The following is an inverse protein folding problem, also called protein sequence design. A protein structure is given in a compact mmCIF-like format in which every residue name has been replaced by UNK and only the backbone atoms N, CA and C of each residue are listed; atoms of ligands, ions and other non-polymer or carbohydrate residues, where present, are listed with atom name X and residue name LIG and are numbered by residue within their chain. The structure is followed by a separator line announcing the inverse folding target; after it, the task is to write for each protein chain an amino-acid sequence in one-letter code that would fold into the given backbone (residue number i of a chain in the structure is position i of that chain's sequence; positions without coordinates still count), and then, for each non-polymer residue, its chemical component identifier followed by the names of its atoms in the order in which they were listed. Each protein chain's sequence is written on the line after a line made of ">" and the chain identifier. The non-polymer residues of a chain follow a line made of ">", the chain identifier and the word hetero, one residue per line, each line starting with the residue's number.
data_IF_553015902870
#
_entry.id   IF_553015902870
#
_cell.length_a   1.000
_cell.length_b   1.000
_cell.length_c   1.000
_cell.angle_alpha   90.00
_cell.angle_beta   90.00
_cell.angle_gamma   90.00
#
_symmetry.space_group_name_H-M   'P 1'
#
loop_
_entity.id
_entity.type
_entity.pdbx_description
1 polymer ?
#
# COMPACT_ATOMS: atom_id res chain seq x y z
N UNK A 1 34.04 10.52 -24.53
CA UNK A 1 33.72 10.56 -22.83
C UNK A 1 32.22 11.09 -22.72
N UNK A 2 31.90 12.37 -23.43
CA UNK A 2 30.53 13.30 -23.06
C UNK A 2 29.36 12.87 -23.06
N UNK A 3 29.04 11.93 -23.88
CA UNK A 3 27.31 11.07 -24.11
C UNK A 3 26.58 10.50 -22.88
N UNK A 4 27.61 10.34 -21.93
CA UNK A 4 26.91 9.79 -20.71
C UNK A 4 26.51 10.94 -19.31
N UNK A 5 26.84 12.15 -19.75
CA UNK A 5 26.27 13.03 -18.50
C UNK A 5 24.75 14.05 -19.09
N UNK A 6 24.75 14.15 -20.07
CA UNK A 6 23.54 14.21 -20.86
C UNK A 6 22.71 13.61 -20.38
N UNK A 7 22.81 11.98 -20.93
CA UNK A 7 21.41 10.81 -20.64
C UNK A 7 21.08 10.88 -18.93
N UNK A 8 22.46 10.97 -18.14
CA UNK A 8 21.99 11.34 -17.02
C UNK A 8 20.99 12.12 -16.34
N UNK A 9 21.28 13.54 -16.72
CA UNK A 9 20.19 14.45 -16.41
C UNK A 9 19.12 14.51 -16.83
N UNK A 10 18.55 13.70 -18.29
CA UNK A 10 17.71 13.23 -18.72
C UNK A 10 16.93 12.41 -17.84
N UNK A 11 17.43 11.52 -17.43
CA UNK A 11 16.74 10.19 -16.80
C UNK A 11 16.69 11.36 -14.97
N UNK A 12 17.37 11.77 -14.71
CA UNK A 12 17.15 12.04 -13.11
C UNK A 12 15.87 13.00 -13.31
N UNK A 13 15.41 14.11 -14.33
CA UNK A 13 14.40 15.28 -14.59
C UNK A 13 13.31 13.81 -14.86
N UNK A 14 12.61 12.98 -15.65
CA UNK A 14 12.16 11.79 -15.55
C UNK A 14 11.94 11.12 -14.91
N UNK A 15 12.78 10.68 -13.92
CA UNK A 15 12.61 10.02 -12.50
C UNK A 15 11.80 11.15 -11.60
N UNK A 16 12.31 12.29 -11.38
CA UNK A 16 11.55 13.45 -10.42
C UNK A 16 9.91 13.82 -11.02
N UNK A 17 10.13 14.01 -12.04
CA UNK A 17 8.03 13.95 -12.74
C UNK A 17 7.54 12.39 -12.27
N UNK A 18 8.16 11.62 -12.52
CA UNK A 18 7.41 10.26 -12.05
C UNK A 18 7.03 10.30 -10.52
N UNK A 19 7.75 10.53 -9.84
CA UNK A 19 8.16 10.78 -8.11
C UNK A 19 6.71 11.44 -8.37
N UNK A 20 6.54 13.31 -8.94
CA UNK A 20 5.16 13.69 -8.63
C UNK A 20 4.50 13.33 -8.80
N UNK A 21 4.32 12.51 -10.15
CA UNK A 21 2.71 12.00 -10.49
C UNK A 21 2.27 10.64 -9.85
N UNK A 22 3.51 9.72 -9.10
CA UNK A 22 3.36 8.86 -8.15
C UNK A 22 2.50 9.56 -7.12
N UNK A 23 3.46 10.24 -6.58
CA UNK A 23 2.41 11.07 -5.26
C UNK A 23 1.14 12.03 -5.87
N UNK A 24 0.85 12.13 -6.54
CA UNK A 24 -0.43 12.50 -6.46
C UNK A 24 -1.65 11.59 -6.69
N UNK A 25 -2.33 12.19 -5.83
CA UNK A 25 -3.75 11.34 -4.90
C UNK A 25 -4.76 11.56 -6.63
N UNK A 26 -4.14 10.56 -7.25
CA UNK A 26 -5.47 10.69 -7.96
C UNK A 26 -6.29 9.53 -7.99
N UNK A 27 -7.56 10.33 -7.98
CA UNK A 27 -9.04 9.97 -7.81
C UNK A 27 -9.17 8.25 -8.15
N UNK A 28 -8.90 7.52 -8.96
CA UNK A 28 -8.71 6.06 -9.50
C UNK A 28 -7.24 5.40 -8.77
N UNK A 29 -6.13 6.03 -7.96
CA UNK A 29 -5.32 5.25 -7.23
C UNK A 29 -6.17 5.40 -5.56
N UNK A 30 -7.12 6.12 -5.46
CA UNK A 30 -7.83 6.58 -3.93
C UNK A 30 -8.71 5.23 -4.00
N UNK A 31 -9.32 5.51 -5.56
CA UNK A 31 -10.72 4.21 -5.95
C UNK A 31 -10.08 2.87 -5.55
N UNK A 32 -9.08 2.93 -5.84
CA UNK A 32 -8.11 1.18 -6.08
C UNK A 32 -7.63 1.31 -4.69
N UNK A 33 -6.98 2.12 -3.96
CA UNK A 33 -6.65 2.01 -2.60
C UNK A 33 -7.90 1.50 -1.33
N UNK A 34 -8.77 2.55 -1.93
CA UNK A 34 -10.13 2.35 -1.45
C UNK A 34 -11.10 0.87 -1.35
N UNK A 35 -10.57 0.61 -2.58
CA UNK A 35 -11.19 -1.12 -2.82
C UNK A 35 -10.50 -2.06 -2.10
N UNK A 36 -8.94 -1.96 -2.18
CA UNK A 36 -7.75 -3.01 -1.53
C UNK A 36 -8.22 -2.57 -0.27
N UNK A 37 -8.26 -1.68 0.20
CA UNK A 37 -8.61 -1.76 2.17
C UNK A 37 -9.94 -1.87 2.24
N UNK A 38 -11.33 -1.80 1.58
CA UNK A 38 -12.47 -2.29 1.78
C UNK A 38 -12.50 -4.20 2.16
N UNK A 39 -11.91 -4.62 0.62
CA UNK A 39 -11.56 -5.85 0.75
C UNK A 39 -11.07 -6.58 2.04
N UNK A 40 -9.95 -5.93 2.28
CA UNK A 40 -8.84 -6.51 2.87
C UNK A 40 -9.80 -6.36 4.84
N UNK A 41 -10.34 -5.11 4.98
CA UNK A 41 -11.31 -4.70 5.88
C UNK A 41 -12.52 -5.57 6.22
N UNK A 42 -13.48 -6.13 5.36
CA UNK A 42 -14.18 -6.84 5.07
C UNK A 42 -13.90 -8.77 5.25
N UNK A 43 -12.70 -8.78 4.92
CA UNK A 43 -12.05 -10.27 4.92
C UNK A 43 -11.59 -10.24 6.08
N UNK A 44 -11.12 -9.37 7.14
CA UNK A 44 -10.41 -9.23 8.41
C UNK A 44 -11.91 -9.02 9.41
N UNK A 45 -13.12 -8.37 9.37
CA UNK A 45 -14.19 -8.92 9.76
C UNK A 45 -14.57 -10.04 10.12
N UNK A 46 -14.74 -10.71 8.57
CA UNK A 46 -14.85 -11.72 8.45
C UNK A 46 -14.61 -13.23 9.21
N UNK A 47 -12.86 -12.48 9.44
CA UNK A 47 -11.99 -13.76 10.25
C UNK A 47 -11.85 -14.03 11.74
N UNK A 48 -12.10 -12.12 12.33
CA UNK A 48 -12.87 -11.88 13.54
C UNK A 48 -14.19 -12.51 13.90
N UNK A 49 -15.31 -12.34 12.95
CA UNK A 49 -16.35 -12.99 13.40
C UNK A 49 -16.22 -14.58 13.52
N UNK A 50 -15.52 -15.20 12.58
CA UNK A 50 -15.69 -16.82 12.73
C UNK A 50 -14.64 -17.10 14.01
N UNK A 51 -13.63 -16.20 14.82
CA UNK A 51 -12.79 -16.66 15.83
C UNK A 51 -13.63 -16.81 16.85
N UNK A 52 -14.17 -15.45 16.70
CA UNK A 52 -15.12 -15.20 18.22
C UNK A 52 -16.25 -16.51 18.19
N UNK A 53 -17.05 -16.31 17.11
CA UNK A 53 -17.87 -17.50 16.84
C UNK A 53 -17.55 -18.91 17.36
N UNK A 54 -15.99 -19.00 17.36
CA UNK A 54 -15.37 -20.06 17.20
C UNK A 54 -14.79 -20.55 19.07
N UNK A 55 -15.13 -19.79 19.65
CA UNK A 55 -15.65 -19.74 21.15
C UNK A 55 -13.48 -18.54 21.35
N UNK A 56 -13.03 -18.34 20.81
CA UNK A 56 -11.67 -17.38 21.25
C UNK A 56 -12.39 -15.37 21.81
N UNK A 57 -12.60 -16.08 22.79
CA UNK A 57 -13.28 -14.89 23.60
C UNK A 57 -11.92 -13.95 23.80
N UNK A 58 -10.27 -13.91 23.46
CA UNK A 58 -9.84 -13.10 23.76
C UNK A 58 -10.17 -12.18 22.83
N UNK A 59 -10.66 -12.82 21.46
CA UNK A 59 -10.87 -11.72 20.08
C UNK A 59 -12.55 -10.60 20.80
N UNK A 60 -12.91 -11.04 21.46
CA UNK A 60 -14.00 -9.98 22.27
C UNK A 60 -13.34 -9.15 23.07
N UNK A 61 -12.53 -9.40 23.36
CA UNK A 61 -11.08 -7.70 24.26
C UNK A 61 -10.64 -6.85 23.10
N UNK A 62 -11.14 -5.57 23.59
CA UNK A 62 -10.68 -4.03 22.92
C UNK A 62 -9.63 -4.07 22.38
N UNK A 63 -8.48 -4.81 23.43
CA UNK A 63 -7.18 -4.96 23.37
C UNK A 63 -6.75 -6.13 22.34
N UNK A 64 -7.21 -7.08 22.33
CA UNK A 64 -6.97 -7.90 21.20
C UNK A 64 -7.10 -7.44 19.67
N UNK A 65 -8.82 -6.90 19.59
CA UNK A 65 -8.99 -6.18 18.48
C UNK A 65 -8.29 -5.21 17.95
N UNK A 66 -7.84 -4.30 19.08
CA UNK A 66 -6.50 -3.21 18.64
C UNK A 66 -5.52 -3.95 18.03
N UNK A 67 -4.56 -4.75 18.61
CA UNK A 67 -3.41 -5.76 18.65
C UNK A 67 -3.57 -6.51 17.33
N UNK A 68 -4.81 -7.01 16.24
CA UNK A 68 -5.28 -7.78 14.95
C UNK A 68 -5.40 -6.49 14.00
N UNK A 69 -6.00 -5.59 14.46
CA UNK A 69 -6.36 -4.33 13.32
C UNK A 69 -4.81 -3.88 13.26
N UNK A 70 -3.75 -3.42 14.24
CA UNK A 70 -2.74 -3.23 13.96
C UNK A 70 -1.43 -3.61 13.48
N UNK A 71 -2.06 -5.30 13.46
CA UNK A 71 -1.03 -6.29 13.47
C UNK A 71 -1.44 -6.62 11.90
N UNK A 72 -2.84 -6.39 11.70
CA UNK A 72 -3.41 -6.50 9.85
C UNK A 72 -2.87 -5.45 9.25
N UNK A 73 -2.58 -3.64 9.76
CA UNK A 73 -2.16 -3.05 9.51
C UNK A 73 -1.09 -2.38 9.01
N UNK A 74 0.05 -3.24 9.46
CA UNK A 74 1.44 -3.31 9.18
C UNK A 74 1.91 -3.98 8.29
N UNK A 75 1.08 -5.35 8.27
CA UNK A 75 1.77 -6.45 7.80
C UNK A 75 1.08 -6.15 5.76
N UNK A 76 -0.45 -5.46 6.23
CA UNK A 76 -0.61 -5.09 4.56
C UNK A 76 -0.69 -3.92 4.19
N UNK A 77 -0.04 -2.70 5.12
CA UNK A 77 0.95 -1.20 4.97
C UNK A 77 1.78 -1.30 3.48
N UNK A 78 2.51 -2.65 3.17
CA UNK A 78 3.52 -2.38 1.98
C UNK A 78 2.76 -2.77 0.76
N UNK A 79 1.45 -3.42 0.97
CA UNK A 79 0.87 -3.76 -0.13
C UNK A 79 -0.24 -2.41 -0.58
N UNK A 80 -0.91 -2.13 0.44
CA UNK A 80 -1.70 -0.93 0.03
C UNK A 80 -0.81 0.14 -0.38
N UNK A 81 -0.10 0.53 0.39
CA UNK A 81 0.59 1.61 -0.73
C UNK A 81 1.89 1.33 -1.52
N UNK A 82 1.85 0.18 -2.16
CA UNK A 82 2.41 -0.37 -3.75
C UNK A 82 1.78 0.21 -4.64
N UNK A 83 0.38 1.07 -4.77
CA UNK A 83 0.01 1.63 -5.70
C UNK A 83 0.22 3.36 -5.83
N UNK A 84 1.15 3.62 -4.64
CA UNK A 84 1.89 5.03 -4.52
C UNK A 84 3.48 5.19 -4.51
N UNK A 85 4.09 3.79 -4.89
CA UNK A 85 5.61 3.86 -4.83
C UNK A 85 5.81 4.35 -5.49
N UNK A 86 6.72 5.40 -6.06
CA UNK A 86 7.29 5.40 -7.57
C UNK A 86 7.92 4.19 -8.15
N UNK A 87 7.39 3.24 -9.63
CA UNK A 87 8.25 2.67 -10.56
C UNK A 87 9.26 2.84 -10.34
N UNK A 88 10.40 1.46 -10.33
CA UNK A 88 11.82 1.20 -10.39
C UNK A 88 12.47 1.25 -11.60
N UNK A 89 13.17 2.32 -11.03
CA UNK A 89 14.41 3.03 -12.56
C UNK A 89 14.21 2.40 -13.49
N UNK A 90 14.04 1.04 -13.52
CA UNK A 90 14.27 0.70 -14.50
C UNK A 90 13.75 -0.17 -15.78
N UNK A 91 12.46 0.52 -16.25
CA UNK A 91 11.09 0.61 -17.24
C UNK A 91 11.87 2.13 -18.18
N UNK A 92 12.63 2.42 -17.99
CA UNK A 92 13.00 3.53 -18.61
C UNK A 92 14.39 2.85 -19.84
N UNK A 93 14.01 1.85 -20.70
CA UNK A 93 14.51 0.80 -21.33
C UNK A 93 14.16 1.71 -22.71
#
# INVERSE_FOLDING_TARGET
>A
MLSRVGKKKKLKKLYQRQLEEARKPTLGKMLRLFLKTFLLFSALLILMSVGIASGLAVLKSWWAQLIVYAGAYILFQPWLMREFRPPPPKELK
#
